data_IF_571005346829
#
_entry.id   IF_571005346829
#
_cell.length_a   1.000
_cell.length_b   1.000
_cell.length_c   1.000
_cell.angle_alpha   90.00
_cell.angle_beta   90.00
_cell.angle_gamma   90.00
#
_symmetry.space_group_name_H-M   'P 1'
#
loop_
_entity.id
_entity.type
_entity.pdbx_description
1 polymer ?
#
# COMPACT_ATOMS: atom_id res chain seq x y z
N UNK A 1 16.35 29.51 21.96
CA UNK A 1 16.78 27.95 22.13
C UNK A 1 18.25 27.31 21.82
N UNK A 2 19.01 27.11 22.43
CA UNK A 2 20.32 26.37 21.31
C UNK A 2 19.78 25.47 20.43
N UNK A 3 20.06 26.42 19.26
CA UNK A 3 20.64 26.17 17.96
C UNK A 3 21.55 25.22 18.13
N UNK A 4 20.99 23.40 18.12
CA UNK A 4 22.12 22.29 18.34
C UNK A 4 22.52 22.00 16.91
N UNK A 5 24.07 22.82 16.75
CA UNK A 5 24.50 22.60 15.56
C UNK A 5 25.22 21.30 15.16
N UNK A 6 24.63 20.44 14.17
CA UNK A 6 25.43 18.92 13.82
C UNK A 6 27.17 18.81 14.36
N UNK A 7 27.38 18.04 14.74
CA UNK A 7 28.54 17.65 15.21
C UNK A 7 29.10 16.59 14.07
N UNK A 8 28.46 15.60 13.59
CA UNK A 8 28.71 14.69 12.55
C UNK A 8 28.84 13.22 12.61
N UNK A 9 28.62 13.29 14.16
CA UNK A 9 28.73 11.93 15.20
C UNK A 9 27.31 11.31 14.89
N UNK A 10 27.37 10.16 14.15
CA UNK A 10 26.16 9.34 13.94
C UNK A 10 26.06 9.04 14.99
N UNK A 11 24.63 8.12 15.41
CA UNK A 11 24.06 7.50 16.51
C UNK A 11 23.14 6.46 15.36
N UNK A 12 24.04 5.26 16.19
CA UNK A 12 22.75 4.15 15.81
C UNK A 12 21.55 4.02 16.23
N UNK A 13 20.55 3.35 15.74
CA UNK A 13 18.47 2.95 16.42
C UNK A 13 18.91 1.65 16.53
N UNK A 14 18.96 0.84 17.68
CA UNK A 14 18.91 -0.58 17.60
C UNK A 14 17.59 -1.15 16.22
N UNK A 15 17.72 -1.91 16.17
CA UNK A 15 16.91 -2.91 15.08
C UNK A 15 15.70 -3.55 15.99
N UNK A 16 15.70 -3.83 17.40
CA UNK A 16 14.48 -3.44 18.10
C UNK A 16 13.95 -2.32 18.69
N UNK A 17 14.69 -1.23 18.69
CA UNK A 17 14.44 -0.36 19.32
C UNK A 17 12.85 0.14 18.61
N UNK A 18 12.12 1.02 19.41
CA UNK A 18 10.67 1.64 18.81
C UNK A 18 10.06 2.66 19.95
N UNK A 19 10.14 3.85 19.15
CA UNK A 19 9.85 4.95 20.42
C UNK A 19 8.96 5.07 19.75
N UNK A 20 7.85 6.62 20.21
CA UNK A 20 7.08 6.95 19.79
C UNK A 20 6.47 8.35 20.40
N UNK A 21 6.18 9.27 20.44
CA UNK A 21 5.95 10.29 20.80
C UNK A 21 3.74 10.73 20.42
N UNK A 22 3.43 11.03 21.56
CA UNK A 22 2.14 11.94 21.04
C UNK A 22 2.17 13.52 20.93
N UNK A 23 1.22 14.46 20.30
CA UNK A 23 1.61 15.44 20.58
C UNK A 23 0.07 16.30 20.03
N UNK A 24 -0.20 17.03 20.68
CA UNK A 24 -1.68 17.83 20.29
C UNK A 24 -1.61 17.99 18.61
N UNK A 25 -2.66 18.91 18.40
CA UNK A 25 -2.90 19.39 16.53
C UNK A 25 -1.87 20.45 16.48
N UNK A 26 -1.28 21.01 17.23
CA UNK A 26 0.25 21.98 17.18
C UNK A 26 1.21 21.31 16.40
N UNK A 27 0.92 19.99 16.90
CA UNK A 27 2.71 18.91 16.75
C UNK A 27 3.55 19.77 18.17
N UNK A 28 2.95 20.28 19.28
CA UNK A 28 3.52 20.09 20.77
C UNK A 28 3.34 18.88 21.38
N UNK A 29 4.74 18.07 21.83
CA UNK A 29 5.14 16.88 22.30
C UNK A 29 4.07 16.82 24.03
N UNK A 30 3.17 15.76 23.98
CA UNK A 30 2.49 15.42 25.40
C UNK A 30 3.24 14.30 25.68
N UNK A 31 3.40 13.20 25.11
CA UNK A 31 3.99 11.79 25.46
C UNK A 31 4.54 11.50 24.68
N UNK A 32 6.10 10.56 25.43
CA UNK A 32 6.93 9.86 25.07
C UNK A 32 7.57 8.66 25.68
N UNK A 33 8.03 7.81 25.14
CA UNK A 33 8.82 6.47 25.69
C UNK A 33 10.11 6.42 25.93
N UNK A 34 11.14 6.25 27.13
CA UNK A 34 12.17 6.38 27.42
C UNK A 34 13.19 5.95 26.31
N UNK A 35 12.80 5.44 25.15
CA UNK A 35 14.08 5.36 23.92
C UNK A 35 13.90 6.57 23.39
N UNK A 36 12.84 7.49 23.36
CA UNK A 36 12.71 8.76 22.74
C UNK A 36 13.85 9.62 23.35
N UNK A 37 13.49 9.68 24.93
CA UNK A 37 14.26 10.52 25.69
C UNK A 37 15.86 9.90 25.66
N UNK A 38 16.14 8.48 25.65
CA UNK A 38 17.50 8.46 25.37
C UNK A 38 17.73 8.73 23.76
N UNK A 39 17.37 8.59 23.14
CA UNK A 39 17.70 9.05 21.69
C UNK A 39 17.69 10.59 21.39
N UNK A 40 16.94 11.25 21.61
CA UNK A 40 16.94 12.39 21.68
C UNK A 40 18.25 13.29 22.39
N UNK A 41 18.76 12.69 23.57
CA UNK A 41 19.99 13.64 24.51
C UNK A 41 19.32 14.33 25.42
N UNK A 42 17.94 14.78 25.34
CA UNK A 42 16.95 15.84 26.10
C UNK A 42 16.50 14.60 27.55
N UNK A 43 16.40 15.45 28.68
CA UNK A 43 16.18 14.99 29.91
C UNK A 43 14.69 15.61 29.67
N UNK A 44 13.00 13.80 29.95
CA UNK A 44 11.75 14.09 29.99
C UNK A 44 11.59 15.75 29.93
N UNK A 45 11.65 16.48 30.99
CA UNK A 45 10.71 17.54 30.65
C UNK A 45 10.93 18.67 30.02
N UNK A 46 12.54 18.43 29.31
CA UNK A 46 12.82 18.97 27.84
C UNK A 46 11.96 18.96 26.47
N UNK A 47 11.59 17.48 26.73
CA UNK A 47 10.56 17.44 25.21
C UNK A 47 9.23 17.31 25.56
N UNK A 48 8.63 17.38 26.61
CA UNK A 48 7.10 17.29 27.10
C UNK A 48 6.64 19.08 26.94
N UNK A 49 5.50 19.90 26.57
CA UNK A 49 5.14 20.83 25.66
C UNK A 49 6.02 21.78 25.63
N UNK A 50 6.96 20.98 24.31
CA UNK A 50 8.04 21.98 23.23
C UNK A 50 7.27 21.21 21.75
N UNK A 51 7.48 22.20 21.23
CA UNK A 51 7.06 21.67 19.66
C UNK A 51 8.11 20.59 19.17
N UNK A 52 7.92 19.55 18.25
CA UNK A 52 8.55 18.23 17.66
C UNK A 52 9.94 18.26 17.05
N UNK A 53 9.35 19.63 16.32
CA UNK A 53 10.81 20.05 15.43
C UNK A 53 12.12 20.61 16.29
N UNK A 54 11.50 20.49 17.85
CA UNK A 54 13.03 20.23 18.43
C UNK A 54 14.19 19.28 18.49
N UNK A 55 14.01 18.03 17.82
CA UNK A 55 14.82 17.36 16.98
C UNK A 55 14.82 16.89 15.55
N UNK A 56 14.21 18.10 14.91
CA UNK A 56 14.83 17.71 13.45
C UNK A 56 15.86 18.36 12.98
N UNK A 57 16.59 18.11 11.98
CA UNK A 57 18.07 17.88 11.68
C UNK A 57 17.59 19.49 10.67
N UNK A 58 18.54 19.97 10.62
CA UNK A 58 19.00 21.13 9.63
C UNK A 58 18.85 21.08 8.05
N UNK A 59 19.19 20.08 7.91
CA UNK A 59 19.41 19.72 6.52
C UNK A 59 18.36 18.56 5.78
N UNK A 60 17.31 18.35 6.88
CA UNK A 60 15.94 17.84 6.42
C UNK A 60 15.05 19.49 5.09
N UNK A 61 14.40 18.86 3.87
CA UNK A 61 13.93 19.54 3.28
C UNK A 61 12.28 20.49 4.09
N UNK A 62 12.38 21.47 3.87
CA UNK A 62 11.12 22.07 4.36
C UNK A 62 10.13 21.44 3.58
N UNK A 63 10.22 20.84 2.39
CA UNK A 63 9.17 20.35 1.88
C UNK A 63 8.69 18.74 2.28
N UNK A 64 9.26 17.95 2.64
CA UNK A 64 9.09 16.89 2.93
C UNK A 64 8.00 17.11 4.59
N UNK A 65 8.57 18.07 5.63
CA UNK A 65 7.07 18.73 6.36
C UNK A 65 6.32 19.20 5.35
N UNK A 66 6.04 19.95 4.33
CA UNK A 66 4.93 20.65 3.93
C UNK A 66 3.98 19.53 3.18
N UNK A 67 4.52 18.53 2.63
CA UNK A 67 4.12 16.90 2.01
C UNK A 67 3.10 16.42 3.47
N UNK A 68 4.07 16.11 4.51
CA UNK A 68 3.37 15.57 6.17
C UNK A 68 2.19 16.64 6.23
N UNK A 69 2.28 17.67 6.50
CA UNK A 69 1.47 18.23 7.25
C UNK A 69 0.02 18.07 5.99
N UNK A 70 0.14 18.79 4.70
CA UNK A 70 -0.87 18.36 3.70
C UNK A 70 -1.43 17.14 3.82
N UNK A 71 -0.70 15.89 3.87
CA UNK A 71 -0.94 14.63 4.06
C UNK A 71 -2.29 14.43 5.24
N UNK A 72 -1.42 15.07 6.69
CA UNK A 72 -2.50 15.10 8.29
C UNK A 72 -3.31 15.83 8.32
N UNK A 73 -3.38 17.12 7.78
CA UNK A 73 -4.34 17.67 7.63
C UNK A 73 -6.04 17.22 7.20
N UNK A 74 -5.49 16.31 5.80
CA UNK A 74 -6.66 15.58 5.36
C UNK A 74 -6.89 14.38 5.94
N UNK A 75 -6.70 13.98 7.31
CA UNK A 75 -7.04 13.07 8.14
C UNK A 75 -6.44 11.67 7.67
N UNK A 76 -4.79 11.59 7.20
CA UNK A 76 -4.49 10.57 6.66
C UNK A 76 -3.36 10.56 6.98
N UNK A 77 -2.93 8.91 7.45
CA UNK A 77 -1.52 8.69 8.11
C UNK A 77 0.09 8.94 6.92
N UNK A 78 0.95 9.38 7.94
CA UNK A 78 2.22 9.76 6.96
C UNK A 78 2.93 8.53 6.80
N UNK A 79 4.10 8.67 6.36
CA UNK A 79 5.70 8.26 6.25
C UNK A 79 6.43 8.02 5.19
N UNK A 80 7.73 8.69 6.18
CA UNK A 80 9.00 8.89 5.72
C UNK A 80 10.42 8.80 6.34
N UNK A 81 11.65 8.90 5.90
CA UNK A 81 12.61 8.43 6.41
C UNK A 81 13.05 10.18 6.81
N UNK A 82 13.44 10.07 8.08
CA UNK A 82 13.95 11.61 9.01
C UNK A 82 14.80 11.60 9.33
N UNK A 83 16.12 12.34 9.10
CA UNK A 83 17.04 12.79 9.58
C UNK A 83 16.90 13.26 11.26
N UNK A 84 17.24 13.47 12.37
CA UNK A 84 17.13 13.55 13.66
C UNK A 84 18.13 14.16 14.39
N UNK A 85 18.25 15.72 14.90
CA UNK A 85 19.43 15.38 15.73
C UNK A 85 18.90 15.79 17.21
N UNK A 86 20.08 15.05 18.14
CA UNK A 86 19.75 15.04 19.35
C UNK A 86 20.60 16.09 20.08
N UNK A 87 20.35 16.19 21.14
CA UNK A 87 20.21 17.55 21.88
C UNK A 87 21.91 17.99 22.13
N UNK A 88 22.94 16.96 22.29
CA UNK A 88 24.18 16.78 22.15
C UNK A 88 24.84 17.21 20.50
N UNK A 89 24.14 17.17 19.33
CA UNK A 89 24.38 17.67 17.84
C UNK A 89 25.00 16.21 17.05
N UNK A 90 24.81 15.11 18.15
CA UNK A 90 24.89 14.06 17.07
C UNK A 90 23.64 13.39 16.46
N UNK A 91 23.51 13.05 15.33
CA UNK A 91 22.65 12.57 14.32
C UNK A 91 22.28 11.17 14.23
N UNK A 92 21.25 11.20 13.99
CA UNK A 92 20.66 9.92 13.38
C UNK A 92 19.17 9.46 12.84
N UNK A 93 19.24 8.47 12.41
CA UNK A 93 17.81 8.68 10.97
C UNK A 93 17.13 7.60 11.49
N UNK A 94 15.91 7.52 11.27
CA UNK A 94 15.07 7.26 11.57
C UNK A 94 13.54 6.73 10.28
N UNK A 95 13.13 6.23 10.24
CA UNK A 95 12.15 5.77 9.39
C UNK A 95 10.51 5.90 10.78
N UNK A 96 10.10 6.99 9.94
CA UNK A 96 8.85 7.39 11.14
C UNK A 96 7.24 7.42 10.43
N UNK A 97 6.85 7.49 11.11
CA UNK A 97 5.10 7.16 10.90
C UNK A 97 4.62 8.32 11.68
N UNK A 98 3.24 8.94 10.92
CA UNK A 98 2.70 10.17 12.12
C UNK A 98 1.21 9.52 11.65
N UNK A 99 0.35 9.42 12.75
CA UNK A 99 -0.88 9.01 12.59
C UNK A 99 -2.07 9.98 13.31
N UNK A 100 -2.72 10.51 12.53
CA UNK A 100 -3.64 11.29 13.41
C UNK A 100 -4.36 10.34 14.70
N UNK A 101 -4.61 10.89 15.62
CA UNK A 101 -5.57 10.79 16.58
C UNK A 101 -6.85 11.53 16.52
N UNK A 102 -7.79 10.36 17.31
CA UNK A 102 -9.33 11.27 17.49
C UNK A 102 -9.54 12.03 18.24
N UNK A 103 -8.35 12.35 19.40
CA UNK A 103 -8.30 13.05 20.21
C UNK A 103 -7.60 14.43 19.88
N UNK A 104 -7.20 14.47 18.59
CA UNK A 104 -6.68 15.70 17.66
C UNK A 104 -5.75 16.24 17.91
N UNK A 105 -4.82 15.07 17.88
CA UNK A 105 -3.11 15.39 17.95
C UNK A 105 -2.33 14.72 17.30
N UNK A 106 -1.27 13.89 17.40
CA UNK A 106 -0.77 12.59 16.46
C UNK A 106 0.04 11.64 17.23
N UNK A 107 -0.19 10.66 16.93
CA UNK A 107 1.01 9.78 17.72
C UNK A 107 1.88 9.29 15.90
N UNK A 108 3.25 9.56 16.70
CA UNK A 108 4.45 9.56 15.98
C UNK A 108 5.47 8.33 16.59
N UNK A 109 5.35 7.14 15.07
CA UNK A 109 6.43 6.02 15.65
C UNK A 109 7.68 6.03 14.80
N UNK A 110 8.64 5.69 16.06
CA UNK A 110 9.86 6.07 14.47
C UNK A 110 10.79 4.50 15.01
N UNK A 111 11.17 3.81 13.88
CA UNK A 111 12.20 2.49 13.94
C UNK A 111 13.50 3.23 13.03
N UNK A 112 14.31 2.18 13.10
CA UNK A 112 16.01 2.00 12.56
C UNK A 112 15.40 1.99 11.26
N UNK A 113 15.86 2.44 10.06
CA UNK A 113 15.91 2.12 8.17
C UNK A 113 16.59 0.86 8.44
N UNK A 114 15.68 -0.09 7.88
CA UNK A 114 16.13 -1.45 7.25
C UNK A 114 16.34 -1.20 5.84
N UNK A 115 15.70 -0.65 5.22
CA UNK A 115 15.87 -0.82 3.54
C UNK A 115 16.76 0.07 2.83
N UNK A 116 18.18 -0.62 3.20
CA UNK A 116 18.75 0.67 3.10
C UNK A 116 18.96 1.35 1.07
N UNK A 117 18.33 0.49 0.05
CA UNK A 117 18.25 0.70 -1.47
C UNK A 117 17.03 1.41 -1.19
N UNK A 118 15.98 2.05 -0.72
CA UNK A 118 14.80 2.62 -0.50
C UNK A 118 15.42 4.31 0.62
N UNK A 119 16.39 3.91 1.48
CA UNK A 119 16.92 4.86 2.57
C UNK A 119 17.83 5.33 1.70
N UNK A 120 18.65 5.29 1.13
CA UNK A 120 19.39 5.98 -0.08
C UNK A 120 18.64 6.54 -0.79
N UNK A 121 17.78 6.24 -1.58
CA UNK A 121 16.54 7.17 -2.81
C UNK A 121 16.57 8.00 -2.33
N UNK A 122 15.57 7.88 -0.94
CA UNK A 122 14.61 8.95 -0.44
C UNK A 122 15.13 10.30 0.10
N UNK A 123 16.67 10.04 0.39
CA UNK A 123 18.00 10.88 0.58
C UNK A 123 18.57 11.58 -0.70
N UNK A 124 18.71 11.33 -1.47
CA UNK A 124 18.79 11.88 -2.83
C UNK A 124 18.14 12.51 -3.44
N UNK A 125 16.71 12.32 -3.28
CA UNK A 125 15.60 13.06 -3.58
C UNK A 125 15.12 14.29 -2.71
N UNK A 126 15.51 13.96 -1.08
CA UNK A 126 15.45 15.06 -0.24
C UNK A 126 16.21 15.98 -0.83
N UNK A 127 18.27 15.81 -1.24
CA UNK A 127 19.12 16.61 -1.12
C UNK A 127 18.81 17.91 -2.38
N UNK A 128 18.14 16.70 -3.45
CA UNK A 128 17.91 17.73 -4.42
C UNK A 128 16.36 18.81 -4.59
N UNK A 129 15.67 18.30 -3.62
CA UNK A 129 14.59 19.14 -3.06
C UNK A 129 15.09 20.05 -2.04
N UNK A 130 15.96 20.24 -1.25
CA UNK A 130 16.64 21.09 -0.45
C UNK A 130 17.73 21.99 -1.80
N UNK A 131 18.51 21.34 -2.56
CA UNK A 131 19.18 22.33 -3.48
C UNK A 131 17.56 23.45 -4.43
N UNK A 132 16.44 22.71 -4.42
CA UNK A 132 15.56 23.47 -5.30
C UNK A 132 14.93 24.51 -4.07
N UNK A 133 15.03 24.13 -2.79
CA UNK A 133 14.61 24.95 -1.81
C UNK A 133 15.58 26.13 -1.31
N UNK A 134 17.21 26.20 -1.53
CA UNK A 134 17.62 27.17 -1.52
C UNK A 134 17.92 27.76 -2.79
N UNK A 135 17.85 27.31 -4.02
CA UNK A 135 17.39 28.19 -5.02
C UNK A 135 16.79 29.05 -4.95
N UNK A 136 15.33 28.45 -4.36
CA UNK A 136 13.99 29.52 -4.58
C UNK A 136 13.85 30.26 -3.38
N UNK A 137 14.54 30.03 -2.09
CA UNK A 137 15.28 31.49 -1.52
C UNK A 137 16.33 32.33 -1.93
N UNK A 138 16.92 32.02 -2.55
CA UNK A 138 18.12 32.85 -3.14
C UNK A 138 17.56 34.06 -3.99
N UNK A 139 16.82 33.06 -4.99
CA UNK A 139 15.91 34.14 -5.60
C UNK A 139 14.77 34.59 -5.36
N UNK A 140 14.67 34.60 -3.78
CA UNK A 140 13.50 35.71 -3.01
C UNK A 140 12.11 35.11 -2.52
N UNK A 141 12.54 34.11 -2.91
CA UNK A 141 11.14 33.28 -2.38
C UNK A 141 10.74 33.09 -0.75
N UNK A 142 10.22 33.64 -0.50
CA UNK A 142 9.83 33.05 1.17
C UNK A 142 9.37 31.87 1.80
N UNK A 143 9.75 31.54 3.01
CA UNK A 143 9.87 29.93 3.66
C UNK A 143 9.25 29.42 3.14
N UNK A 144 7.86 29.75 2.66
CA UNK A 144 6.58 28.76 3.07
C UNK A 144 6.99 28.84 0.81
N UNK A 145 7.03 29.60 0.34
CA UNK A 145 7.20 29.32 -1.11
C UNK A 145 8.14 28.12 -1.63
N UNK A 146 9.63 28.68 -0.83
CA UNK A 146 10.46 27.76 -0.83
C UNK A 146 10.13 26.14 -0.32
N UNK A 147 9.54 25.93 0.38
CA UNK A 147 8.74 24.56 0.86
C UNK A 147 8.25 23.79 0.04
N UNK A 148 7.19 24.92 -0.43
CA UNK A 148 5.84 24.05 -1.96
C UNK A 148 6.95 24.16 -2.93
N UNK A 149 7.93 24.51 -3.42
CA UNK A 149 9.13 24.24 -5.11
C UNK A 149 9.51 22.70 -4.16
N UNK A 150 9.57 22.77 -2.92
CA UNK A 150 10.52 21.31 -2.50
C UNK A 150 9.70 19.88 -2.45
N UNK A 151 8.62 20.53 -1.86
CA UNK A 151 7.51 19.55 -1.91
C UNK A 151 7.01 18.97 -3.30
N UNK A 152 6.95 19.92 -4.16
CA UNK A 152 6.97 20.23 -5.73
C UNK A 152 8.00 18.82 -6.70
N UNK A 153 9.21 19.29 -5.78
CA UNK A 153 10.33 18.80 -6.70
C UNK A 153 10.72 17.41 -6.18
N UNK A 154 10.11 16.88 -5.29
CA UNK A 154 9.96 15.82 -4.20
C UNK A 154 8.62 14.87 -5.08
N UNK A 155 7.62 15.23 -5.38
CA UNK A 155 6.72 14.88 -6.44
C UNK A 155 7.31 14.39 -7.62
N UNK A 156 8.06 15.17 -7.96
CA UNK A 156 8.34 15.07 -9.69
C UNK A 156 9.38 14.22 -9.82
N UNK A 157 10.67 13.80 -8.69
CA UNK A 157 11.21 12.64 -8.81
C UNK A 157 10.72 11.39 -8.25
N UNK A 158 9.75 11.75 -7.66
CA UNK A 158 8.92 10.39 -7.18
C UNK A 158 8.21 9.66 -8.46
N UNK A 159 7.86 10.80 -9.36
CA UNK A 159 7.20 10.34 -10.76
C UNK A 159 8.62 9.92 -11.30
N UNK A 160 9.32 10.27 -11.42
CA UNK A 160 10.52 9.98 -12.42
C UNK A 160 11.10 8.24 -11.97
N UNK A 161 10.45 8.24 -10.61
CA UNK A 161 11.02 7.04 -10.19
C UNK A 161 10.21 5.70 -10.39
N UNK A 162 8.77 5.79 -10.88
CA UNK A 162 7.36 5.11 -11.02
C UNK A 162 6.66 5.11 -9.85
N UNK A 163 6.85 5.93 -9.21
CA UNK A 163 6.07 6.43 -7.94
C UNK A 163 4.98 7.40 -8.17
N UNK A 164 4.04 7.34 -8.80
CA UNK A 164 3.26 8.52 -9.78
C UNK A 164 2.82 9.80 -8.43
N UNK A 165 2.71 9.23 -6.92
CA UNK A 165 2.64 10.31 -5.61
C UNK A 165 3.31 10.16 -4.87
N UNK A 166 2.97 10.55 -3.45
CA UNK A 166 3.36 10.49 -2.26
C UNK A 166 2.99 9.50 -1.65
N UNK A 167 1.68 8.94 -1.81
CA UNK A 167 0.98 7.53 -1.79
C UNK A 167 1.12 6.59 -2.07
N UNK A 168 1.59 6.56 -3.14
CA UNK A 168 2.10 5.59 -3.85
C UNK A 168 3.72 5.06 -3.35
N UNK A 169 4.42 5.99 -2.91
CA UNK A 169 5.86 6.09 -2.14
C UNK A 169 5.57 5.17 -0.92
N UNK A 170 4.84 5.77 0.14
CA UNK A 170 4.27 5.07 1.26
C UNK A 170 4.20 3.80 1.59
N UNK A 171 2.82 3.78 0.23
CA UNK A 171 2.43 2.03 0.37
C UNK A 171 3.34 1.77 -0.06
N UNK A 172 4.59 1.32 -0.46
CA UNK A 172 5.97 0.79 -1.16
C UNK A 172 6.63 0.75 -0.03
N UNK A 173 6.93 1.70 0.53
CA UNK A 173 8.17 1.75 1.61
C UNK A 173 7.55 1.28 3.06
N UNK A 174 6.39 1.33 3.81
CA UNK A 174 6.44 1.23 4.56
C UNK A 174 6.12 -0.36 5.12
N UNK A 175 5.70 -0.98 3.97
CA UNK A 175 5.65 -2.38 3.90
C UNK A 175 6.52 -2.93 4.02
N UNK A 176 7.70 -2.56 3.17
CA UNK A 176 9.11 -3.11 3.11
C UNK A 176 9.85 -3.39 4.19
N UNK A 177 9.73 -1.78 5.03
CA UNK A 177 10.63 -1.58 6.25
C UNK A 177 10.25 -2.12 7.34
N UNK A 178 8.66 -1.99 7.39
CA UNK A 178 8.53 -3.29 8.63
C UNK A 178 8.55 -5.05 8.16
N UNK A 179 8.36 -5.12 7.18
CA UNK A 179 9.07 -6.67 6.45
C UNK A 179 10.20 -6.73 7.22
N UNK A 180 11.11 -5.73 6.44
CA UNK A 180 12.60 -6.22 6.27
C UNK A 180 13.12 -6.07 8.28
N UNK A 181 12.18 -5.30 9.12
CA UNK A 181 12.58 -4.87 10.94
C UNK A 181 12.31 -6.50 11.29
N UNK A 182 11.55 -6.81 11.18
CA UNK A 182 10.56 -8.15 11.21
C UNK A 182 11.81 -9.28 11.23
N UNK A 183 12.11 -9.35 9.46
CA UNK A 183 13.02 -10.30 9.42
C UNK A 183 14.43 -10.19 10.50
N UNK A 184 15.12 -9.04 10.46
CA UNK A 184 16.26 -9.07 11.61
C UNK A 184 16.38 -8.64 12.59
N UNK A 185 14.61 -8.07 13.46
CA UNK A 185 14.49 -8.24 14.66
C UNK A 185 14.01 -9.94 15.64
N UNK A 186 14.57 -9.59 16.94
CA UNK A 186 14.36 -10.85 17.91
C UNK A 186 12.50 -10.97 17.97
N UNK A 187 11.55 -10.53 16.88
CA UNK A 187 9.96 -10.35 17.54
C UNK A 187 9.36 -9.48 18.58
N UNK A 188 8.03 -9.52 18.80
CA UNK A 188 7.23 -8.96 19.88
C UNK A 188 8.16 -9.39 21.12
N UNK A 189 8.62 -8.16 21.80
CA UNK A 189 8.70 -8.53 23.62
C UNK A 189 7.71 -9.65 24.01
N UNK A 190 8.42 -10.20 25.02
CA UNK A 190 7.66 -11.34 25.51
C UNK A 190 7.70 -10.87 27.30
N UNK A 191 6.87 -11.25 28.00
CA UNK A 191 7.13 -11.19 29.11
C UNK A 191 5.79 -12.49 29.85
N UNK A 192 6.49 -13.48 29.69
CA UNK A 192 5.76 -14.77 30.17
C UNK A 192 5.57 -15.00 31.26
N UNK A 193 6.41 -14.30 32.35
CA UNK A 193 5.75 -15.00 33.72
C UNK A 193 4.89 -13.19 34.57
N UNK A 194 4.99 -12.44 33.99
CA UNK A 194 4.17 -11.70 34.18
C UNK A 194 2.33 -11.82 34.32
N UNK A 195 2.16 -11.20 35.39
CA UNK A 195 0.11 -11.84 35.47
C UNK A 195 0.14 -9.97 35.27
N UNK A 196 -1.42 -10.09 35.76
CA UNK A 196 -2.48 -8.74 35.99
C UNK A 196 -2.71 -8.47 34.18
N UNK A 197 -3.23 -7.13 34.58
CA UNK A 197 -3.95 -6.06 33.74
C UNK A 197 -2.81 -6.33 32.01
N UNK A 198 -1.55 -5.65 32.43
CA UNK A 198 -0.46 -5.42 31.70
C UNK A 198 -0.13 -6.71 30.71
N UNK A 199 -0.19 -7.63 31.32
CA UNK A 199 0.43 -8.87 31.13
C UNK A 199 -1.01 -9.42 29.92
N UNK A 200 -1.73 -9.23 30.37
CA UNK A 200 -3.50 -9.34 29.76
C UNK A 200 -3.02 -8.46 28.41
N UNK A 201 -3.30 -7.62 28.27
CA UNK A 201 -2.95 -6.12 27.38
C UNK A 201 -1.49 -7.19 26.57
N UNK A 202 -0.77 -7.35 26.94
CA UNK A 202 0.71 -8.22 26.31
C UNK A 202 0.20 -9.17 24.92
N UNK A 203 -0.56 -10.03 25.90
CA UNK A 203 -0.80 -11.47 25.34
C UNK A 203 -2.05 -11.16 24.10
N UNK A 204 -2.87 -10.32 24.10
CA UNK A 204 -3.83 -9.88 23.22
C UNK A 204 -3.30 -8.77 22.22
N UNK A 205 -2.51 -7.52 22.52
CA UNK A 205 -1.60 -7.54 21.27
C UNK A 205 -0.48 -8.41 19.82
N UNK A 206 -0.15 -9.34 21.10
CA UNK A 206 0.54 -10.71 20.47
C UNK A 206 -0.55 -11.20 19.78
N UNK A 207 -1.62 -11.78 19.96
CA UNK A 207 -2.57 -11.93 19.30
C UNK A 207 -2.77 -11.46 17.85
N UNK A 208 -3.00 -9.95 18.23
CA UNK A 208 -4.01 -8.87 16.97
C UNK A 208 -2.83 -8.97 15.98
N UNK A 209 -1.01 -8.97 16.20
CA UNK A 209 -0.35 -8.74 15.71
C UNK A 209 -0.14 -10.03 14.36
N UNK A 210 -0.40 -11.35 15.33
CA UNK A 210 -0.49 -12.32 14.71
C UNK A 210 -1.76 -12.78 13.62
N UNK A 211 -2.68 -12.02 13.90
CA UNK A 211 -4.17 -11.85 12.85
C UNK A 211 -3.45 -11.19 11.92
N UNK A 212 -2.86 -9.82 11.68
CA UNK A 212 -2.58 -8.91 11.19
C UNK A 212 -0.97 -9.84 9.84
N UNK A 213 -0.44 -10.59 10.54
CA UNK A 213 0.43 -11.71 9.78
C UNK A 213 -0.10 -12.38 9.01
N UNK A 214 -1.08 -13.40 9.28
CA UNK A 214 -2.03 -13.77 8.63
C UNK A 214 -2.88 -13.37 7.27
N UNK A 215 -3.40 -12.00 7.95
CA UNK A 215 -4.07 -10.99 6.70
C UNK A 215 -3.18 -10.65 5.89
N UNK A 216 -1.85 -10.40 5.92
CA UNK A 216 -0.59 -9.48 5.04
C UNK A 216 -0.55 -10.80 4.05
N UNK A 217 -0.64 -12.28 4.52
CA UNK A 217 -0.52 -13.28 3.73
C UNK A 217 -1.28 -13.28 2.60
N UNK A 218 -3.02 -13.43 3.07
CA UNK A 218 -4.09 -13.11 1.86
C UNK A 218 -3.84 -12.06 1.35
N UNK A 219 -3.22 -11.29 1.23
CA UNK A 219 -3.13 -10.04 0.53
C UNK A 219 -2.30 -10.26 -0.52
N UNK A 220 -0.90 -11.42 -0.17
CA UNK A 220 -0.04 -11.42 -0.98
C UNK A 220 -0.23 -12.30 -2.10
N UNK A 221 -1.60 -13.32 -2.08
CA UNK A 221 -1.97 -14.10 -2.64
C UNK A 221 -2.52 -13.39 -3.80
N UNK A 222 -3.93 -12.51 -2.76
CA UNK A 222 -4.62 -11.75 -3.66
C UNK A 222 -4.20 -10.57 -4.80
N UNK A 223 -2.48 -10.21 -4.61
CA UNK A 223 -1.87 -9.52 -5.51
C UNK A 223 -0.97 -10.14 -6.39
N UNK A 224 -0.61 -11.51 -6.30
CA UNK A 224 -0.84 -12.30 -6.79
C UNK A 224 -1.79 -12.79 -8.13
N UNK A 225 -2.91 -13.36 -7.67
CA UNK A 225 -3.75 -13.37 -8.56
C UNK A 225 -4.24 -12.06 -9.49
N UNK A 226 -4.06 -10.76 -8.88
CA UNK A 226 -3.98 -9.83 -9.50
C UNK A 226 -3.95 -9.16 -11.02
N UNK A 227 -2.25 -9.71 -10.35
CA UNK A 227 -0.92 -9.66 -11.82
C UNK A 227 -1.00 -10.97 -12.82
N UNK A 228 -1.47 -11.91 -12.46
CA UNK A 228 -2.25 -12.85 -13.22
C UNK A 228 -3.23 -12.91 -14.14
N UNK A 229 -4.48 -11.75 -13.54
CA UNK A 229 -5.37 -11.85 -13.91
C UNK A 229 -5.14 -10.50 -14.97
N UNK A 230 -4.22 -9.41 -14.93
CA UNK A 230 -3.72 -8.73 -15.52
C UNK A 230 -3.45 -8.92 -16.53
N UNK A 231 -2.20 -9.71 -16.80
CA UNK A 231 -1.41 -10.81 -17.74
C UNK A 231 -2.24 -11.42 -18.53
N UNK A 232 -3.29 -12.12 -18.39
CA UNK A 232 -4.56 -12.83 -19.18
C UNK A 232 -5.75 -11.78 -19.29
N UNK A 233 -6.01 -10.62 -19.28
CA UNK A 233 -6.76 -9.56 -19.71
C UNK A 233 -5.89 -9.56 -21.05
N UNK A 234 -4.57 -8.57 -20.63
CA UNK A 234 -3.67 -8.01 -21.86
C UNK A 234 -3.68 -8.88 -23.14
N UNK A 235 -3.77 -10.40 -22.82
CA UNK A 235 -3.53 -11.88 -23.89
C UNK A 235 -4.95 -11.69 -24.36
N UNK A 236 -5.56 -11.72 -23.87
CA UNK A 236 -7.30 -11.19 -23.83
C UNK A 236 -7.30 -10.33 -25.41
N UNK A 237 -6.96 -8.84 -24.50
CA UNK A 237 -7.24 -7.79 -25.48
C UNK A 237 -6.03 -7.87 -26.73
N UNK A 238 -5.12 -8.46 -26.69
CA UNK A 238 -4.06 -8.95 -27.96
C UNK A 238 -4.74 -10.12 -28.81
N UNK A 239 -4.90 -10.90 -28.43
CA UNK A 239 -6.21 -11.62 -29.35
C UNK A 239 -7.50 -11.09 -30.01
N UNK A 240 -7.96 -10.35 -29.52
CA UNK A 240 -9.23 -10.03 -29.96
C UNK A 240 -8.79 -8.63 -30.55
N UNK A 241 -7.77 -7.76 -30.76
CA UNK A 241 -7.52 -6.61 -31.22
C UNK A 241 -6.59 -7.08 -32.55
N UNK A 242 -6.83 -8.03 -33.03
CA UNK A 242 -5.24 -8.96 -33.77
C UNK A 242 -5.55 -7.57 -35.33
N UNK A 243 -4.49 -7.18 -35.63
CA UNK A 243 -4.56 -6.23 -37.06
C UNK A 243 -4.69 -7.49 -38.19
N UNK A 244 -4.08 -8.22 -38.09
CA UNK A 244 -4.57 -9.21 -39.87
C UNK A 244 -6.58 -9.56 -39.48
N UNK A 245 -7.16 -9.11 -38.32
CA UNK A 245 -8.46 -9.62 -38.52
C UNK A 245 -9.46 -8.38 -38.49
N UNK A 246 -9.13 -7.20 -39.22
CA UNK A 246 -9.32 -5.78 -39.60
C UNK A 246 -10.56 -5.95 -40.54
N UNK A 247 -11.24 -4.93 -40.67
CA UNK A 247 -11.87 -4.32 -41.14
C UNK A 247 -11.95 -4.39 -43.13
N UNK A 248 -10.45 -3.76 -42.98
CA UNK A 248 -9.55 -3.68 -44.14
C UNK A 248 -9.23 -4.87 -44.73
N UNK A 249 -8.58 -5.95 -44.42
CA UNK A 249 -8.64 -6.93 -44.72
C UNK A 249 -9.41 -8.01 -45.06
N UNK A 250 -10.25 -7.89 -44.70
CA UNK A 250 -11.64 -8.92 -44.56
C UNK A 250 -12.70 -8.07 -45.99
N UNK A 251 -12.55 -6.93 -45.75
CA UNK A 251 -13.17 -6.12 -46.87
C UNK A 251 -12.48 -6.43 -48.57
N UNK A 252 -10.89 -6.53 -48.44
CA UNK A 252 -10.11 -6.81 -49.39
C UNK A 252 -10.21 -8.21 -50.28
N UNK A 253 -11.14 -8.86 -49.50
CA UNK A 253 -11.39 -10.08 -49.41
C UNK A 253 -12.25 -10.06 -51.36
N UNK A 254 -12.43 -11.84 -51.73
CA UNK A 254 -13.33 -11.83 -53.26
C UNK A 254 -14.52 -12.41 -52.81
N UNK A 255 -15.48 -11.05 -52.83
CA UNK A 255 -17.06 -11.73 -52.10
C UNK A 255 -17.41 -12.45 -53.28
N UNK A 256 -17.11 -12.52 -54.59
CA UNK A 256 -17.85 -12.92 -55.78
C UNK A 256 -17.51 -14.53 -55.67
N UNK A 257 -16.49 -15.16 -54.68
CA UNK A 257 -16.12 -16.72 -54.48
C UNK A 257 -17.29 -16.54 -53.40
N UNK A 258 -18.52 -17.80 -53.61
CA UNK A 258 -19.33 -17.92 -52.33
C UNK A 258 -18.76 -18.74 -51.07
N UNK A 259 -17.69 -19.52 -50.94
CA UNK A 259 -16.59 -19.71 -49.63
C UNK A 259 -16.46 -18.28 -49.26
N UNK A 260 -15.51 -17.59 -50.03
CA UNK A 260 -14.71 -16.09 -49.35
C UNK A 260 -16.28 -15.55 -48.77
N UNK A 261 -17.15 -15.18 -49.10
CA UNK A 261 -18.24 -14.89 -48.95
C UNK A 261 -18.90 -15.42 -47.59
N UNK A 262 -18.81 -16.01 -47.42
CA UNK A 262 -19.45 -17.19 -46.39
C UNK A 262 -18.17 -16.53 -44.37
N UNK A 263 -17.32 -16.74 -45.26
CA UNK A 263 -16.20 -16.24 -44.20
C UNK A 263 -16.02 -15.04 -43.97
N UNK A 264 -16.06 -13.95 -45.05
CA UNK A 264 -16.27 -12.90 -44.65
C UNK A 264 -17.57 -11.92 -44.03
N UNK A 265 -18.41 -12.69 -44.04
CA UNK A 265 -19.82 -12.82 -42.90
C UNK A 265 -19.49 -13.27 -41.63
N UNK A 266 -18.82 -14.13 -41.84
CA UNK A 266 -18.50 -14.74 -40.06
C UNK A 266 -17.50 -13.63 -39.25
N UNK A 267 -16.60 -13.55 -40.14
CA UNK A 267 -15.35 -12.22 -40.38
C UNK A 267 -15.83 -10.91 -39.70
N UNK A 268 -16.74 -10.54 -40.34
CA UNK A 268 -17.42 -9.38 -39.84
C UNK A 268 -18.50 -9.39 -38.54
N UNK A 269 -18.86 -10.20 -38.35
CA UNK A 269 -19.82 -10.59 -36.94
C UNK A 269 -18.88 -10.26 -35.62
N UNK A 270 -17.47 -11.20 -35.99
CA UNK A 270 -16.28 -11.13 -34.98
C UNK A 270 -15.87 -9.99 -34.84
N UNK A 271 -15.89 -9.22 -36.10
CA UNK A 271 -15.38 -7.48 -35.73
C UNK A 271 -16.52 -6.66 -35.45
N UNK A 272 -17.58 -6.72 -35.29
CA UNK A 272 -18.75 -6.06 -34.83
C UNK A 272 -18.84 -6.76 -33.49
N UNK A 273 -18.82 -7.86 -32.86
CA UNK A 273 -18.47 -8.23 -31.23
C UNK A 273 -17.19 -7.58 -30.78
N UNK A 274 -15.86 -7.49 -31.43
CA UNK A 274 -14.95 -7.26 -31.14
C UNK A 274 -14.61 -5.77 -30.89
N UNK A 275 -15.38 -5.13 -30.99
CA UNK A 275 -15.95 -3.45 -30.76
C UNK A 275 -16.35 -3.40 -29.40
N UNK A 276 -17.38 -4.41 -28.91
CA UNK A 276 -18.25 -4.36 -27.52
C UNK A 276 -17.00 -5.30 -26.92
N UNK A 277 -15.88 -6.21 -27.16
CA UNK A 277 -15.36 -7.03 -26.11
C UNK A 277 -14.15 -6.17 -25.83
N UNK A 278 -13.85 -5.16 -26.37
CA UNK A 278 -12.38 -4.37 -26.25
C UNK A 278 -13.34 -3.19 -25.18
N UNK A 279 -14.52 -2.71 -25.19
CA UNK A 279 -14.76 -2.04 -24.02
C UNK A 279 -14.48 -2.74 -22.70
N UNK A 280 -15.29 -4.42 -22.55
CA UNK A 280 -15.21 -5.02 -21.38
C UNK A 280 -13.62 -5.07 -21.01
N UNK A 281 -12.66 -5.13 -22.14
CA UNK A 281 -11.07 -5.57 -22.14
C UNK A 281 -10.45 -4.65 -21.32
N UNK A 282 -10.96 -2.94 -21.56
CA UNK A 282 -10.67 -1.82 -20.62
C UNK A 282 -11.32 -1.60 -19.85
N UNK A 283 -12.54 -2.14 -19.64
CA UNK A 283 -13.04 -1.85 -18.25
C UNK A 283 -12.16 -2.95 -17.20
N UNK A 284 -11.97 -4.17 -17.47
CA UNK A 284 -11.14 -5.04 -17.13
C UNK A 284 -10.38 -4.30 -16.40
N UNK A 285 -8.88 -4.19 -17.20
CA UNK A 285 -7.91 -3.26 -17.19
C UNK A 285 -8.16 -1.98 -15.61
N UNK A 286 -9.11 -1.48 -15.89
CA UNK A 286 -9.48 0.13 -15.09
C UNK A 286 -9.58 -0.68 -13.19
N UNK A 287 -10.46 -1.94 -13.01
CA UNK A 287 -10.82 -2.30 -12.15
C UNK A 287 -9.83 -3.15 -11.46
N UNK A 288 -8.91 -3.58 -12.66
CA UNK A 288 -7.51 -4.41 -11.72
C UNK A 288 -6.71 -3.33 -11.50
N UNK A 289 -6.56 -2.22 -12.43
CA UNK A 289 -6.16 -1.07 -11.68
C UNK A 289 -6.34 -0.69 -10.29
N UNK A 290 -7.24 -0.38 -9.90
CA UNK A 290 -7.97 -0.44 -9.04
C UNK A 290 -7.95 -0.91 -7.61
N UNK A 291 -7.76 -2.28 -8.06
CA UNK A 291 -7.77 -3.63 -7.23
C UNK A 291 -5.84 -3.03 -6.26
N UNK A 292 -4.98 -3.59 -7.55
CA UNK A 292 -4.04 -2.95 -7.40
C UNK A 292 -3.09 -1.51 -6.23
N UNK A 293 -4.21 -0.67 -6.38
CA UNK A 293 -3.99 0.79 -5.25
C UNK A 293 -4.61 -0.25 -4.07
N UNK A 294 -6.07 -0.40 -3.92
CA UNK A 294 -6.61 -1.21 -3.14
C UNK A 294 -5.83 -1.66 -2.50
N UNK A 295 -4.93 -3.15 -2.61
CA UNK A 295 -4.35 -3.78 -2.39
C UNK A 295 -3.02 -2.82 -1.71
N UNK A 296 -2.15 -2.17 -2.70
CA UNK A 296 -1.43 -1.10 -1.42
C UNK A 296 -1.72 -0.39 -0.32
N UNK A 297 -2.76 -0.08 -0.67
CA UNK A 297 -3.01 0.97 0.49
C UNK A 297 -3.52 -0.14 1.90
N UNK A 298 -4.39 -0.76 1.67
CA UNK A 298 -4.29 -2.24 2.35
C UNK A 298 -2.74 -2.65 3.41
N UNK A 299 -2.02 -3.19 2.25
CA UNK A 299 -0.84 -3.58 2.68
C UNK A 299 0.01 -2.28 4.03
N UNK A 300 -0.10 -1.21 3.30
CA UNK A 300 0.11 0.11 4.35
C UNK A 300 -0.70 0.19 5.46
N UNK A 301 -1.80 0.22 5.31
CA UNK A 301 -2.66 0.22 6.95
C UNK A 301 -2.27 -1.05 7.77
N UNK A 302 -2.09 -2.58 7.31
CA UNK A 302 -1.53 -3.88 8.24
C UNK A 302 -0.31 -2.89 8.63
N UNK A 303 0.77 -2.78 7.66
CA UNK A 303 2.34 -2.45 8.47
C UNK A 303 2.08 -1.56 9.49
N UNK A 304 1.42 -0.68 8.97
CA UNK A 304 0.90 0.93 10.24
C UNK A 304 0.44 0.61 11.61
N UNK A 305 -0.43 -0.88 11.25
CA UNK A 305 -1.32 -1.42 12.80
C UNK A 305 -0.12 -2.19 13.59
N UNK A 306 0.80 -3.40 12.16
CA UNK A 306 1.80 -4.13 13.05
C UNK A 306 2.74 -3.08 13.47
N UNK A 307 3.12 -1.70 13.34
CA UNK A 307 4.14 -0.78 13.89
C UNK A 307 3.36 -0.40 15.45
N UNK A 308 2.52 0.00 15.30
CA UNK A 308 1.31 0.02 16.43
C UNK A 308 1.54 -1.09 17.33
N UNK A 309 1.04 -1.78 17.01
CA UNK A 309 0.54 -3.18 17.90
C UNK A 309 2.25 -2.96 18.24
N UNK A 310 3.75 -3.05 18.15
CA UNK A 310 4.59 -3.44 18.30
C UNK A 310 5.43 -2.15 19.24
N UNK A 311 4.96 -1.23 19.43
CA UNK A 311 5.44 0.32 19.88
C UNK A 311 4.24 0.00 21.34
N UNK A 312 3.06 -0.10 21.00
CA UNK A 312 2.09 -0.61 21.86
C UNK A 312 2.66 -2.01 23.10
N UNK A 313 3.07 -2.79 22.44
CA UNK A 313 3.97 -4.10 23.38
C UNK A 313 4.59 -3.89 24.02
N UNK A 314 6.00 -3.04 23.00
CA UNK A 314 7.39 -2.40 23.86
C UNK A 314 7.16 -1.43 25.22
N UNK A 315 5.96 -0.49 25.04
CA UNK A 315 5.71 0.24 26.10
C UNK A 315 5.03 -0.42 27.33
N UNK A 316 4.40 -1.48 27.10
CA UNK A 316 3.75 -2.37 28.16
C UNK A 316 4.47 -3.09 28.39
N UNK A 317 6.14 -3.57 27.97
CA UNK A 317 7.16 -4.06 28.44
C UNK A 317 8.03 -3.24 29.48
N UNK A 318 8.07 -1.73 29.12
CA UNK A 318 8.54 -1.12 29.45
C UNK A 318 7.71 0.01 31.01
N UNK A 319 6.54 -0.96 31.06
CA UNK A 319 6.15 -0.48 32.29
C UNK A 319 5.65 -1.32 33.54
N UNK A 320 5.71 -2.83 32.64
CA UNK A 320 6.19 -4.21 33.44
C UNK A 320 7.40 -3.97 34.11
N UNK A 321 8.67 -3.54 33.37
CA UNK A 321 9.69 -3.66 33.87
C UNK A 321 10.12 -2.58 34.51
N UNK A 322 9.40 -1.65 34.89
CA UNK A 322 9.45 0.21 35.72
C UNK A 322 10.47 0.55 35.49
N UNK A 323 10.43 1.01 34.47
CA UNK A 323 11.39 1.99 33.67
C UNK A 323 10.77 3.30 34.08
N UNK A 324 11.97 4.39 33.97
CA UNK A 324 11.45 5.36 35.11
C UNK A 324 10.78 6.53 34.61
N UNK A 325 10.60 6.42 33.56
CA UNK A 325 9.76 7.28 32.56
C UNK A 325 8.09 6.81 32.54
N UNK A 326 7.68 5.52 33.39
CA UNK A 326 6.50 4.27 33.01
C UNK A 326 5.79 4.62 34.70
N UNK A 327 6.35 5.25 35.70
CA UNK A 327 5.98 5.41 36.90
C UNK A 327 4.97 6.37 37.36
N UNK A 328 4.24 7.45 36.21
CA UNK A 328 3.60 8.13 36.77
C UNK A 328 2.56 7.50 35.91
N UNK A 329 0.88 6.88 36.44
CA UNK A 329 0.11 6.36 36.14
C UNK A 329 -0.61 6.97 35.07
N UNK A 330 -0.74 8.19 35.27
CA UNK A 330 -1.61 9.48 34.29
C UNK A 330 -1.24 9.12 32.94
N UNK A 331 0.03 9.08 33.21
CA UNK A 331 1.18 9.74 31.57
C UNK A 331 0.75 8.11 30.84
N UNK A 332 1.52 6.90 31.60
CA UNK A 332 1.57 5.75 30.85
C UNK A 332 0.29 5.54 30.79
N UNK A 333 -1.11 5.52 31.13
CA UNK A 333 -2.46 5.19 30.52
C UNK A 333 -3.15 6.05 30.08
N UNK A 334 -2.75 7.30 29.61
CA UNK A 334 -2.99 8.42 28.10
C UNK A 334 -2.23 7.57 27.05
N UNK A 335 -0.97 7.30 27.21
CA UNK A 335 -0.08 6.69 25.95
C UNK A 335 -0.54 5.55 25.36
N UNK A 336 -1.09 4.80 26.06
CA UNK A 336 -1.91 3.29 26.25
C UNK A 336 -2.81 3.76 25.20
N UNK A 337 -4.07 4.99 25.97
CA UNK A 337 -5.24 5.00 25.11
C UNK A 337 -5.07 5.35 23.90
N UNK A 338 -4.18 6.26 23.75
CA UNK A 338 -3.80 6.86 22.36
C UNK A 338 -2.90 5.49 21.31
N UNK A 339 -2.40 4.74 22.14
CA UNK A 339 -1.81 3.91 21.08
C UNK A 339 -2.96 2.81 20.63
N UNK A 340 -4.26 2.63 21.59
CA UNK A 340 -5.35 1.80 21.39
C UNK A 340 -6.21 2.73 20.15
N UNK A 341 -6.27 3.58 20.50
CA UNK A 341 -7.28 4.60 19.60
C UNK A 341 -6.65 4.22 18.37
N UNK A 342 -5.24 4.62 18.18
CA UNK A 342 -4.64 4.70 16.52
C UNK A 342 -4.77 3.01 16.28
N UNK A 343 -4.88 1.99 16.74
CA UNK A 343 -4.59 0.29 16.66
C UNK A 343 -6.66 0.48 16.07
N UNK A 344 -7.90 0.69 16.72
CA UNK A 344 -8.84 0.65 16.66
C UNK A 344 -9.46 1.63 15.24
N UNK A 345 -8.68 2.93 15.26
CA UNK A 345 -8.28 3.60 14.20
C UNK A 345 -8.02 2.94 12.25
N UNK A 346 -7.10 1.67 12.80
CA UNK A 346 -6.14 0.94 11.92
C UNK A 346 -7.62 0.11 11.01
N UNK A 347 -7.96 -0.38 12.49
CA UNK A 347 -9.00 -1.63 11.77
C UNK A 347 -10.11 -1.04 11.07
N UNK A 348 -10.65 0.14 11.61
CA UNK A 348 -11.61 0.59 10.78
C UNK A 348 -11.67 0.97 9.42
N UNK A 349 -10.27 1.64 9.27
CA UNK A 349 -9.93 1.81 8.02
C UNK A 349 -9.56 0.72 7.22
N UNK A 350 -9.36 -0.02 7.63
CA UNK A 350 -9.14 -1.97 7.10
C UNK A 350 -10.42 -2.31 6.71
N UNK A 351 -11.40 -2.52 7.42
CA UNK A 351 -12.58 -2.59 7.10
C UNK A 351 -13.65 -1.87 5.86
N UNK A 352 -12.84 -0.73 6.02
CA UNK A 352 -13.16 -0.02 4.68
C UNK A 352 -12.89 -0.53 3.49
N UNK A 353 -11.65 -0.82 3.67
CA UNK A 353 -10.81 -1.39 2.55
C UNK A 353 -11.10 -3.11 2.16
N UNK A 354 -11.46 -3.69 2.82
CA UNK A 354 -11.95 -5.09 2.83
C UNK A 354 -13.64 -4.75 1.85
N UNK A 355 -14.61 -3.99 2.31
CA UNK A 355 -15.52 -3.63 1.48
C UNK A 355 -15.18 -3.27 0.05
N UNK A 356 -14.14 -2.03 -0.16
CA UNK A 356 -13.90 -2.06 -1.31
C UNK A 356 -13.44 -3.76 -2.37
N UNK A 357 -12.30 -3.89 -1.78
CA UNK A 357 -11.51 -5.83 -2.19
C UNK A 357 -12.95 -5.89 -3.03
N UNK A 358 -14.21 -6.51 -1.78
CA UNK A 358 -15.27 -7.36 -2.10
C UNK A 358 -16.06 -6.72 -3.63
N UNK A 359 -16.18 -5.28 -3.32
CA UNK A 359 -17.04 -5.04 -4.69
C UNK A 359 -15.79 -4.50 -6.12
N UNK A 360 -14.44 -4.91 -6.06
CA UNK A 360 -13.95 -4.88 -7.16
C UNK A 360 -14.07 -6.07 -7.70
N UNK A 361 -13.41 -7.48 -6.38
CA UNK A 361 -14.12 -8.38 -6.59
C UNK A 361 -14.88 -8.77 -7.73
N UNK A 362 -16.51 -8.11 -7.05
CA UNK A 362 -17.43 -8.84 -8.21
C UNK A 362 -17.83 -8.51 -9.12
N UNK A 363 -16.97 -6.97 -9.91
CA UNK A 363 -16.65 -6.00 -10.46
C UNK A 363 -15.85 -6.94 -11.56
N UNK A 364 -14.97 -7.69 -11.45
CA UNK A 364 -14.19 -8.30 -12.52
C UNK A 364 -14.44 -9.29 -12.94
N UNK A 365 -15.73 -9.92 -11.89
CA UNK A 365 -15.92 -11.37 -12.05
C UNK A 365 -17.20 -11.09 -13.47
N UNK A 366 -18.02 -9.71 -12.87
CA UNK A 366 -18.40 -9.32 -13.98
C UNK A 366 -18.39 -9.35 -14.76
N UNK A 367 -17.45 -8.40 -14.89
CA UNK A 367 -16.76 -8.12 -16.46
C UNK A 367 -16.30 -9.17 -16.86
N UNK A 368 -15.61 -10.05 -16.72
CA UNK A 368 -14.88 -11.49 -17.21
C UNK A 368 -16.20 -12.16 -17.62
N UNK A 369 -17.54 -12.52 -16.93
CA UNK A 369 -18.86 -13.20 -17.63
C UNK A 369 -18.80 -12.35 -18.66
N UNK A 370 -19.38 -11.24 -18.75
CA UNK A 370 -19.77 -10.38 -19.62
C UNK A 370 -19.08 -10.86 -21.27
N UNK A 371 -17.74 -10.56 -20.75
CA UNK A 371 -16.43 -11.01 -22.24
C UNK A 371 -16.97 -12.40 -22.47
N UNK A 372 -16.52 -13.21 -22.21
CA UNK A 372 -17.18 -14.96 -22.15
C UNK A 372 -18.38 -14.83 -23.09
N UNK A 373 -19.62 -14.17 -22.30
CA UNK A 373 -21.02 -13.95 -23.00
C UNK A 373 -20.65 -13.72 -24.53
N UNK A 374 -20.30 -12.53 -24.47
CA UNK A 374 -20.57 -11.99 -25.95
C UNK A 374 -19.76 -12.83 -27.22
N UNK A 375 -18.01 -12.82 -26.40
CA UNK A 375 -17.42 -14.03 -27.60
C UNK A 375 -17.98 -15.36 -28.21
N UNK A 376 -18.80 -16.16 -26.82
CA UNK A 376 -18.94 -17.34 -26.87
C UNK A 376 -19.77 -17.52 -28.22
N UNK A 377 -20.74 -16.52 -29.36
CA UNK A 377 -21.27 -16.89 -30.31
C UNK A 377 -19.96 -16.60 -31.34
N UNK A 378 -19.47 -15.35 -31.59
CA UNK A 378 -19.07 -15.29 -32.75
C UNK A 378 -17.53 -16.32 -32.90
N UNK A 379 -16.81 -16.77 -31.72
CA UNK A 379 -16.16 -17.79 -31.59
C UNK A 379 -16.23 -19.44 -31.84
N UNK A 380 -17.65 -19.78 -31.41
CA UNK A 380 -18.79 -20.89 -32.18
C UNK A 380 -18.56 -21.19 -33.40
N UNK A 381 -18.90 -19.19 -34.37
CA UNK A 381 -18.95 -19.60 -35.78
C UNK A 381 -18.05 -20.01 -36.31
N UNK A 382 -16.76 -19.12 -35.73
CA UNK A 382 -15.80 -19.40 -36.46
C UNK A 382 -14.84 -20.60 -36.11
N UNK A 383 -15.26 -21.61 -35.16
CA UNK A 383 -14.74 -22.43 -34.79
C UNK A 383 -15.69 -23.40 -35.68
N UNK A 384 -16.71 -23.65 -36.11
CA UNK A 384 -17.52 -24.12 -37.16
C UNK A 384 -17.10 -23.78 -38.47
N UNK A 385 -16.46 -23.25 -38.89
CA UNK A 385 -16.36 -22.53 -40.35
C UNK A 385 -14.59 -22.93 -40.28
N UNK A 386 -13.67 -23.27 -39.34
CA UNK A 386 -12.50 -23.48 -39.12
C UNK A 386 -12.39 -25.05 -39.27
N UNK A 387 -13.35 -25.63 -39.06
CA UNK A 387 -13.18 -26.96 -39.05
C UNK A 387 -14.46 -27.79 -40.40
N UNK A 388 -14.98 -27.11 -41.16
CA UNK A 388 -15.54 -27.16 -42.44
C UNK A 388 -14.43 -27.22 -43.76
N UNK A 389 -15.28 -28.65 -44.22
CA UNK A 389 -14.62 -28.51 -45.57
C UNK A 389 -13.65 -27.47 -46.49
N UNK A 390 -14.78 -25.94 -46.44
CA UNK A 390 -14.27 -25.21 -47.58
C UNK A 390 -13.39 -24.04 -46.50
N UNK A 391 -13.02 -24.45 -45.37
CA UNK A 391 -11.69 -23.68 -44.68
C UNK A 391 -10.44 -24.50 -45.12
N UNK A 392 -10.44 -25.99 -45.35
CA UNK A 392 -9.39 -26.34 -46.10
C UNK A 392 -9.31 -26.97 -47.40
N UNK A 393 -10.20 -26.28 -48.12
CA UNK A 393 -10.03 -26.08 -49.72
C UNK A 393 -8.79 -25.60 -49.99
N UNK A 394 -7.85 -26.59 -50.87
CA UNK A 394 -6.61 -25.95 -51.92
C UNK A 394 -6.78 -25.20 -52.55
N UNK A 395 -7.80 -24.97 -53.01
CA UNK A 395 -8.27 -23.95 -53.95
C UNK A 395 -8.80 -22.81 -53.62
N UNK A 396 -9.19 -22.30 -51.98
CA UNK A 396 -9.20 -21.00 -50.98
C UNK A 396 -8.18 -20.06 -51.83
N UNK A 397 -8.57 -18.96 -52.49
CA UNK A 397 -7.48 -17.68 -52.33
C UNK A 397 -6.39 -17.34 -51.34
N UNK A 398 -5.21 -17.17 -51.36
CA UNK A 398 -4.19 -17.11 -50.27
C UNK A 398 -4.32 -16.59 -49.34
N UNK A 399 -5.26 -15.57 -49.52
CA UNK A 399 -6.07 -14.13 -48.47
C UNK A 399 -7.06 -14.75 -47.80
N UNK A 400 -7.42 -15.60 -48.50
CA UNK A 400 -8.67 -16.34 -47.49
C UNK A 400 -7.91 -16.99 -46.57
N UNK A 401 -7.20 -18.26 -47.17
CA UNK A 401 -6.39 -19.22 -46.01
C UNK A 401 -5.74 -18.29 -44.97
N UNK A 402 -5.11 -17.41 -45.22
CA UNK A 402 -4.31 -16.60 -44.00
C UNK A 402 -5.06 -16.70 -43.24
N UNK A 403 -6.07 -15.38 -43.17
CA UNK A 403 -7.28 -15.03 -42.46
C UNK A 403 -8.32 -15.75 -42.01
N UNK A 404 -8.06 -17.47 -42.43
CA UNK A 404 -8.68 -18.66 -41.79
C UNK A 404 -7.83 -19.18 -40.88
N UNK A 405 -6.74 -19.23 -40.99
CA UNK A 405 -5.20 -20.08 -40.37
C UNK A 405 -5.68 -18.71 -39.07
N UNK A 406 -5.82 -17.43 -39.35
CA UNK A 406 -5.70 -16.59 -38.06
C UNK A 406 -6.68 -16.00 -37.34
N UNK A 407 -8.03 -16.71 -38.23
CA UNK A 407 -9.37 -16.87 -37.59
C UNK A 407 -8.85 -18.13 -36.31
N UNK A 408 -8.95 -18.65 -36.61
CA UNK A 408 -8.30 -19.98 -35.99
C UNK A 408 -7.62 -20.31 -34.94
N UNK A 409 -6.51 -19.20 -34.75
CA UNK A 409 -5.55 -18.90 -33.75
C UNK A 409 -6.39 -17.74 -32.40
N UNK A 410 -6.82 -17.11 -33.53
CA UNK A 410 -7.86 -16.44 -32.21
C UNK A 410 -8.89 -16.79 -31.62
N UNK A 411 -9.31 -18.01 -32.30
CA UNK A 411 -10.73 -18.55 -31.59
C UNK A 411 -10.13 -18.98 -30.25
N UNK A 412 -8.62 -20.14 -30.55
CA UNK A 412 -8.16 -20.70 -29.69
C UNK A 412 -7.64 -19.93 -28.63
N UNK A 413 -6.93 -18.85 -28.91
CA UNK A 413 -6.16 -18.17 -27.69
C UNK A 413 -6.98 -17.52 -26.83
N UNK A 414 -8.17 -16.82 -27.62
CA UNK A 414 -9.47 -16.16 -26.89
C UNK A 414 -10.10 -17.18 -25.94
N UNK A 415 -10.26 -18.26 -26.64
CA UNK A 415 -10.99 -19.49 -25.61
C UNK A 415 -9.94 -19.99 -24.43
N UNK A 416 -8.71 -20.13 -24.24
CA UNK A 416 -8.05 -20.76 -23.44
C UNK A 416 -7.70 -19.27 -22.50
N UNK A 417 -7.72 -18.04 -23.20
CA UNK A 417 -7.27 -16.78 -22.22
C UNK A 417 -8.85 -16.40 -21.08
N UNK A 418 -9.97 -16.74 -21.79
CA UNK A 418 -11.45 -16.59 -21.21
C UNK A 418 -11.53 -17.51 -19.85
N UNK A 419 -11.03 -18.70 -20.50
CA UNK A 419 -11.20 -20.33 -18.89
C UNK A 419 -10.12 -19.67 -18.49
N UNK A 420 -8.61 -19.18 -18.25
CA UNK A 420 -7.67 -19.00 -17.09
C UNK A 420 -8.42 -17.94 -16.65
N UNK A 421 -8.93 -16.90 -17.28
CA UNK A 421 -9.30 -15.47 -16.34
C UNK A 421 -10.53 -16.25 -15.40
N UNK A 422 -11.57 -16.86 -16.16
CA UNK A 422 -12.79 -17.64 -15.01
C UNK A 422 -12.21 -18.13 -13.60
N UNK A 423 -11.28 -18.95 -14.45
CA UNK A 423 -10.54 -19.99 -13.01
C UNK A 423 -9.77 -18.68 -11.99
N UNK A 424 -9.27 -17.73 -12.75
CA UNK A 424 -8.63 -17.06 -11.33
C UNK A 424 -9.33 -16.33 -11.06
N UNK A 425 -10.51 -15.55 -11.27
CA UNK A 425 -11.43 -15.18 -10.98
C UNK A 425 -12.54 -15.72 -10.05
N UNK A 426 -12.43 -17.02 -10.42
CA UNK A 426 -13.36 -18.08 -9.00
C UNK A 426 -12.14 -17.95 -7.77
N UNK A 427 -11.06 -18.26 -7.65
CA UNK A 427 -9.89 -18.06 -6.61
C UNK A 427 -9.73 -16.68 -6.17
N UNK A 428 -9.92 -15.69 -6.52
CA UNK A 428 -9.77 -14.41 -5.79
C UNK A 428 -11.83 -14.11 -4.89
N UNK A 429 -12.55 -14.76 -5.70
CA UNK A 429 -14.13 -14.98 -4.66
C UNK A 429 -13.62 -15.87 -3.19
N UNK A 430 -12.81 -16.99 -3.73
CA UNK A 430 -12.77 -17.97 -2.21
C UNK A 430 -11.70 -17.15 -1.69
N UNK A 431 -10.80 -16.18 -1.47
CA UNK A 431 -10.39 -15.95 -0.64
C UNK A 431 -11.22 -15.13 0.36
N UNK A 432 -11.26 -15.17 1.57
CA UNK A 432 -12.37 -14.73 2.80
C UNK A 432 -11.11 -13.63 3.26
N UNK A 433 -11.82 -12.28 2.38
CA UNK A 433 -10.80 -11.33 3.06
C UNK A 433 -11.59 -10.42 4.29
N UNK A 434 -13.13 -10.96 4.82
CA UNK A 434 -13.88 -10.45 6.31
C UNK A 434 -13.65 -11.12 7.32
N UNK A 435 -12.74 -12.46 7.61
CA UNK A 435 -12.54 -13.00 8.82
C UNK A 435 -11.86 -12.48 9.75
N UNK A 436 -10.65 -11.79 8.97
CA UNK A 436 -9.54 -11.28 9.66
C UNK A 436 -9.85 -9.81 10.40
N UNK A 437 -10.42 -9.16 10.13
CA UNK A 437 -10.63 -8.21 10.69
C UNK A 437 -11.72 -8.16 11.93
N UNK A 438 -12.77 -9.30 11.71
CA UNK A 438 -13.38 -9.34 12.81
C UNK A 438 -13.04 -10.17 14.41
N UNK A 439 -11.75 -11.21 14.40
CA UNK A 439 -10.11 -11.64 15.04
C UNK A 439 -9.43 -10.25 15.38
N UNK A 440 -9.22 -9.49 14.75
CA UNK A 440 -8.62 -8.18 15.32
C UNK A 440 -9.75 -7.17 15.90
N UNK A 441 -11.15 -7.21 15.90
CA UNK A 441 -11.60 -6.67 16.59
C UNK A 441 -12.03 -7.07 17.74
N UNK A 442 -12.04 -8.79 18.20
CA UNK A 442 -12.07 -9.53 19.16
C UNK A 442 -10.90 -8.77 20.03
N UNK A 443 -9.52 -9.14 19.22
CA UNK A 443 -8.56 -9.21 19.73
C UNK A 443 -8.38 -7.65 20.41
N UNK A 444 -8.89 -6.00 19.94
CA UNK A 444 -9.14 -4.93 20.64
C UNK A 444 -9.81 -4.65 21.42
N UNK A 445 -11.15 -5.51 21.59
CA UNK A 445 -11.99 -5.32 22.72
C UNK A 445 -11.63 -5.85 23.91
N UNK A 446 -10.99 -7.21 23.43
CA UNK A 446 -9.97 -7.52 25.07
C UNK A 446 -8.75 -6.75 25.52
N UNK A 447 -8.00 -5.68 24.65
CA UNK A 447 -7.25 -5.46 24.85
C UNK A 447 -7.96 -3.76 25.87
N UNK A 448 -8.76 -3.45 25.60
CA UNK A 448 -9.89 -2.36 25.75
C UNK A 448 -10.10 -2.94 27.73
N UNK A 449 -10.67 -4.28 27.53
CA UNK A 449 -10.95 -4.77 28.78
C UNK A 449 -9.78 -4.59 29.67
N UNK A 450 -8.86 -5.21 29.60
CA UNK A 450 -7.91 -5.26 30.27
C UNK A 450 -7.40 -3.43 30.81
N UNK A 451 -7.27 -2.82 29.33
CA UNK A 451 -6.96 -1.20 30.34
C UNK A 451 -7.78 -0.59 31.24
N UNK A 452 -9.44 -1.00 31.35
CA UNK A 452 -10.34 -0.81 32.01
C UNK A 452 -9.76 -1.37 33.61
N UNK A 453 -9.41 -2.39 33.69
CA UNK A 453 -8.74 -3.42 34.77
C UNK A 453 -7.92 -2.80 35.57
N UNK A 454 -6.86 -2.06 34.84
CA UNK A 454 -5.87 -1.19 35.79
C UNK A 454 -6.17 -0.09 36.10
N UNK A 455 -7.30 0.51 35.51
CA UNK A 455 -7.64 2.06 36.13
C UNK A 455 -8.85 1.92 37.08
N UNK A 456 -8.96 0.52 37.87
CA UNK A 456 -10.13 0.04 38.28
C UNK A 456 -9.36 -0.73 39.56
N UNK A 457 -7.76 -1.12 39.93
CA UNK A 457 -6.56 -1.78 40.84
C UNK A 457 -6.12 -1.00 41.56
N UNK A 458 -6.30 0.30 41.47
CA UNK A 458 -5.61 1.42 42.63
C UNK A 458 -6.80 2.14 43.39
#
# INVERSE_FOLDING_TARGET
MPTNTPTGAVREVGVDEIFFSTTDAKGVIERSNDVFVRLSRSEREQLIEVPHNLVRHPEMPDGAFHAMWATLQKGQPFAAYVRNLAANGSEYDVFTTVTPLRSGGYLSVRTRPVCEELFSKAYEIYDDARATEDQAKADGADRRQAAEQGAARILDLLDKAGLPDYEAFQNTVLPAEVAGREELSAGLPSRPDADGPLAQMLRAVTAFSAGLDEWMTQLDELAHLGVQLRRAGERLSQAVDSPALSAQTVSALDQDDPRVAQLSQLLNLWLEMQGIVGTQATRLHDVLAQMESVIGRTRFRIALARLHATATASFIVEIIDGADGAADDDLSQGAITDLLDALEDGVTDLEVQVREHQRLTEDTTTAIAQAQRILTIPRQLLMLWTASPQASDPDLPEAAQELSRTAEHTVSTSGSTLEDLGQLAARCRELDVDEPTRELREHLTALREALRSTAHAD
#
